data_IF_218127145421
#
_entry.id   IF_218127145421
#
_cell.length_a   1.000
_cell.length_b   1.000
_cell.length_c   1.000
_cell.angle_alpha   90.00
_cell.angle_beta   90.00
_cell.angle_gamma   90.00
#
_symmetry.space_group_name_H-M   'P 1'
#
loop_
_entity.id
_entity.type
_entity.pdbx_description
1 polymer ?
#
# COMPACT_ATOMS: atom_id res chain seq x y z
N UNK A 1 8.11 -10.35 -17.01
CA UNK A 1 8.39 -9.66 -16.30
C UNK A 1 6.34 -9.82 -15.60
N UNK A 2 6.55 -9.22 -14.18
CA UNK A 2 5.09 -9.53 -13.64
C UNK A 2 4.20 -8.51 -13.73
N UNK A 3 3.07 -8.34 -13.21
CA UNK A 3 1.74 -7.40 -13.16
C UNK A 3 3.02 -6.23 -12.70
N UNK A 4 3.36 -5.78 -11.08
CA UNK A 4 4.56 -4.92 -10.93
C UNK A 4 5.26 -4.66 -11.68
N UNK A 5 6.31 -4.85 -12.55
CA UNK A 5 6.84 -4.37 -13.23
C UNK A 5 6.48 -3.94 -14.76
N UNK A 6 5.75 -4.58 -15.31
CA UNK A 6 4.40 -3.65 -16.57
C UNK A 6 4.26 -2.65 -15.81
N UNK A 7 3.49 -2.33 -14.67
CA UNK A 7 3.08 -1.04 -13.94
C UNK A 7 3.98 -0.04 -13.57
N UNK A 8 5.09 -0.20 -13.07
CA UNK A 8 6.10 0.65 -13.47
C UNK A 8 7.14 0.89 -14.79
N UNK A 9 6.99 0.32 -15.60
CA UNK A 9 7.69 0.84 -16.57
C UNK A 9 6.67 1.72 -17.65
N UNK A 10 5.25 1.55 -17.30
CA UNK A 10 4.92 2.07 -17.71
C UNK A 10 4.56 3.52 -16.94
N UNK A 11 4.50 3.57 -15.79
CA UNK A 11 4.59 4.97 -15.20
C UNK A 11 5.83 5.92 -15.16
N UNK A 12 6.94 4.83 -15.29
CA UNK A 12 8.40 5.93 -15.65
C UNK A 12 8.21 6.09 -16.88
N UNK A 13 8.22 5.40 -17.93
CA UNK A 13 7.86 5.69 -19.03
C UNK A 13 6.89 7.46 -19.32
N UNK A 14 5.94 7.23 -18.79
CA UNK A 14 4.67 8.53 -18.49
C UNK A 14 5.32 9.70 -18.01
N UNK A 15 5.72 9.41 -16.64
CA UNK A 15 6.21 10.26 -15.69
C UNK A 15 7.55 10.94 -15.54
N UNK A 16 8.53 9.71 -15.94
CA UNK A 16 9.76 10.55 -16.18
C UNK A 16 10.79 9.65 -17.51
N UNK A 17 10.35 9.86 -18.55
CA UNK A 17 10.65 9.64 -19.60
C UNK A 17 12.32 10.04 -19.66
N UNK A 18 12.85 10.89 -18.90
CA UNK A 18 14.22 11.81 -19.77
C UNK A 18 15.15 10.46 -18.29
N UNK A 19 14.97 10.14 -17.51
CA UNK A 19 14.99 8.39 -16.45
C UNK A 19 15.05 7.50 -17.42
N UNK A 20 13.99 7.02 -17.90
CA UNK A 20 14.05 5.95 -18.39
C UNK A 20 14.69 5.58 -19.24
N UNK A 21 15.15 6.53 -20.32
CA UNK A 21 15.72 6.76 -20.88
C UNK A 21 17.23 6.23 -20.65
N UNK A 22 17.70 6.40 -19.82
CA UNK A 22 19.23 6.27 -18.94
C UNK A 22 18.91 4.67 -18.87
N UNK A 23 18.10 4.17 -18.68
CA UNK A 23 18.06 2.55 -18.02
C UNK A 23 18.51 1.70 -19.19
N UNK A 24 19.71 1.07 -18.74
CA UNK A 24 20.58 0.62 -20.27
C UNK A 24 20.00 -0.84 -20.68
N UNK A 25 18.90 -1.47 -19.73
CA UNK A 25 18.00 -2.66 -19.83
C UNK A 25 16.71 -2.35 -19.64
N UNK A 26 15.74 -1.79 -19.94
CA UNK A 26 14.95 -1.51 -19.25
C UNK A 26 13.95 -2.47 -18.90
N UNK A 27 14.13 -4.09 -19.71
CA UNK A 27 13.49 -5.17 -19.69
C UNK A 27 13.72 -5.66 -18.52
N UNK A 28 15.17 -6.20 -18.57
CA UNK A 28 15.82 -6.59 -17.38
C UNK A 28 15.26 -5.86 -16.02
N UNK A 29 15.44 -4.73 -15.98
CA UNK A 29 15.39 -3.79 -15.00
C UNK A 29 13.94 -3.96 -14.46
N UNK A 30 12.84 -3.75 -15.07
CA UNK A 30 11.60 -3.28 -14.31
C UNK A 30 11.37 -5.31 -14.33
N UNK A 31 12.12 -6.09 -14.99
CA UNK A 31 11.60 -7.81 -14.72
C UNK A 31 11.78 -7.37 -13.11
N UNK A 32 13.36 -7.16 -12.33
CA UNK A 32 13.83 -7.35 -11.22
C UNK A 32 12.92 -6.73 -10.27
N UNK A 33 12.20 -5.46 -10.32
CA UNK A 33 11.86 -4.38 -10.02
C UNK A 33 10.56 -4.92 -9.73
N UNK A 34 9.78 -5.96 -10.65
CA UNK A 34 8.94 -6.44 -10.63
C UNK A 34 8.36 -7.64 -9.45
N UNK A 35 9.48 -8.44 -9.63
CA UNK A 35 9.84 -9.58 -8.88
C UNK A 35 10.35 -9.20 -6.95
N UNK A 36 10.73 -7.97 -6.55
CA UNK A 36 10.81 -7.40 -5.59
C UNK A 36 9.93 -6.65 -5.14
N UNK A 37 8.90 -6.16 -5.75
CA UNK A 37 7.56 -5.40 -5.04
C UNK A 37 6.45 -6.98 -5.22
N UNK A 38 6.42 -7.93 -6.00
CA UNK A 38 6.00 -8.82 -5.05
C UNK A 38 6.21 -9.59 -4.30
N UNK A 39 7.58 -9.68 -3.93
CA UNK A 39 7.64 -10.28 -2.68
C UNK A 39 7.32 -9.17 -1.24
N UNK A 40 7.21 -7.80 -1.70
CA UNK A 40 7.47 -6.84 -1.10
C UNK A 40 5.60 -7.00 -0.54
N UNK A 41 5.08 -7.11 -1.58
CA UNK A 41 3.42 -6.96 -1.36
C UNK A 41 3.31 -8.10 -0.47
N UNK A 42 3.67 -9.22 -0.36
CA UNK A 42 2.87 -10.32 0.26
C UNK A 42 3.47 -9.92 1.76
N UNK A 43 4.93 -9.69 1.73
CA UNK A 43 5.25 -9.03 3.07
C UNK A 43 4.79 -8.00 4.00
N UNK A 44 4.26 -7.01 3.30
CA UNK A 44 3.17 -5.95 3.90
C UNK A 44 1.83 -6.66 3.94
N UNK A 45 1.34 -7.57 3.07
CA UNK A 45 -0.36 -7.92 3.24
C UNK A 45 -0.47 -8.80 4.85
N UNK A 46 0.83 -9.90 4.86
CA UNK A 46 0.75 -10.49 6.07
C UNK A 46 1.03 -9.01 7.65
N UNK A 47 2.24 -8.58 7.16
CA UNK A 47 1.68 -7.49 8.14
C UNK A 47 0.78 -6.54 8.79
N UNK A 48 -0.05 -6.35 7.31
CA UNK A 48 -1.39 -5.69 7.42
C UNK A 48 -2.35 -6.21 7.43
N UNK A 49 -2.44 -7.41 7.43
CA UNK A 49 -3.95 -8.70 8.14
C UNK A 49 -3.68 -9.14 9.22
N UNK A 50 -2.19 -9.16 10.06
CA UNK A 50 -1.77 -9.42 11.25
C UNK A 50 -2.15 -10.78 11.72
N UNK A 51 -2.36 -11.26 13.03
CA UNK A 51 -3.14 -12.48 13.08
C UNK A 51 -4.17 -12.98 13.01
N UNK A 52 -4.33 -14.64 12.81
CA UNK A 52 -5.72 -14.82 12.82
C UNK A 52 -6.89 -14.08 14.31
N UNK A 53 -8.16 -13.49 13.97
CA UNK A 53 -8.76 -13.42 14.90
C UNK A 53 -9.19 -14.83 15.85
N UNK A 54 -9.72 -14.79 16.78
CA UNK A 54 -10.15 -16.06 17.58
C UNK A 54 -12.00 -15.23 17.30
N UNK A 55 -12.45 -16.29 17.27
CA UNK A 55 -14.27 -16.41 16.51
C UNK A 55 -14.50 -15.52 14.68
N UNK A 56 -12.99 -14.91 14.22
CA UNK A 56 -13.60 -14.42 12.99
C UNK A 56 -14.48 -15.71 12.25
N UNK A 57 -15.33 -15.38 11.20
CA UNK A 57 -15.47 -16.18 10.21
C UNK A 57 -15.55 -16.40 8.81
N UNK A 58 -15.20 -17.48 8.30
CA UNK A 58 -14.64 -17.33 7.25
C UNK A 58 -15.12 -16.13 5.81
N UNK A 59 -15.85 -15.40 5.91
CA UNK A 59 -16.22 -14.36 5.28
C UNK A 59 -14.98 -12.87 5.83
N UNK A 60 -15.66 -13.14 7.21
CA UNK A 60 -14.67 -11.53 7.38
C UNK A 60 -13.29 -11.88 7.72
N UNK A 61 -12.51 -13.33 7.71
CA UNK A 61 -11.22 -13.49 7.43
C UNK A 61 -10.75 -13.25 5.64
N UNK A 62 -11.60 -13.93 4.49
CA UNK A 62 -11.20 -13.18 3.35
C UNK A 62 -11.12 -11.94 3.22
N UNK A 63 -12.47 -10.97 3.84
CA UNK A 63 -12.21 -9.49 3.95
C UNK A 63 -11.22 -8.96 4.63
N UNK A 64 -10.71 -9.15 5.58
CA UNK A 64 -9.58 -8.58 5.79
C UNK A 64 -8.16 -9.00 5.06
N UNK A 65 -8.10 -10.24 4.83
CA UNK A 65 -6.94 -10.35 3.60
C UNK A 65 -7.38 -10.11 2.43
N UNK A 66 -8.14 -10.03 2.12
CA UNK A 66 -8.30 -8.80 0.74
C UNK A 66 -8.12 -7.64 1.11
N UNK A 67 -8.91 -6.89 2.35
CA UNK A 67 -8.54 -5.42 2.19
C UNK A 67 -6.88 -5.27 2.77
N UNK A 68 -6.40 -6.19 3.61
CA UNK A 68 -4.57 -5.63 3.66
C UNK A 68 -3.96 -6.27 1.94
N UNK A 69 -4.42 -7.13 1.23
CA UNK A 69 -3.68 -7.29 -0.07
C UNK A 69 -3.87 -6.07 -0.89
N UNK A 70 -4.70 -5.40 -1.10
CA UNK A 70 -5.76 -3.81 -1.55
C UNK A 70 -3.92 -3.02 -1.07
N UNK A 71 -3.99 -3.22 -0.13
CA UNK A 71 -3.74 -1.70 0.74
C UNK A 71 -2.11 -1.62 0.17
N UNK A 72 -1.67 -3.18 0.94
CA UNK A 72 -0.13 -3.78 0.64
C UNK A 72 0.20 -3.00 -1.09
N UNK A 73 -0.49 -3.74 -2.26
CA UNK A 73 -0.34 -3.11 -3.44
C UNK A 73 -0.45 -1.78 -3.33
N UNK A 74 -1.19 -1.03 -3.05
CA UNK A 74 -1.05 0.70 -3.36
C UNK A 74 -0.21 1.27 -2.33
N UNK A 75 0.53 0.98 -1.37
CA UNK A 75 1.96 1.24 -0.75
C UNK A 75 3.20 0.73 -1.58
N UNK A 76 3.01 0.04 -1.91
CA UNK A 76 4.20 -0.60 -2.96
C UNK A 76 4.43 0.12 -4.00
N UNK A 77 3.14 0.04 -4.87
CA UNK A 77 2.66 1.27 -6.04
C UNK A 77 3.35 2.85 -5.92
N UNK A 78 2.92 3.27 -4.43
CA UNK A 78 3.15 4.47 -4.20
C UNK A 78 4.39 4.70 -4.06
N UNK A 79 5.06 4.17 -3.16
CA UNK A 79 6.81 4.49 -2.71
C UNK A 79 7.93 3.20 -3.36
N UNK A 80 7.60 3.00 -4.19
CA UNK A 80 8.63 1.67 -5.18
C UNK A 80 8.25 1.60 -6.64
N UNK A 81 7.31 1.84 -6.37
CA UNK A 81 6.64 1.66 -8.81
C UNK A 81 6.65 2.88 -9.27
N UNK A 82 6.45 4.01 -8.22
CA UNK A 82 6.16 5.43 -9.59
C UNK A 82 7.41 6.09 -8.71
N UNK A 83 8.45 6.78 -9.76
CA UNK A 83 9.36 7.90 -10.03
C UNK A 83 8.91 8.88 -9.13
N UNK A 84 9.92 9.29 -8.32
CA UNK A 84 9.80 10.74 -7.78
C UNK A 84 10.11 11.67 -8.23
N UNK A 85 9.22 12.52 -8.97
CA UNK A 85 9.07 13.49 -9.78
C UNK A 85 9.72 14.53 -9.79
N UNK A 86 10.16 14.70 -7.98
CA UNK A 86 10.39 16.35 -7.38
C UNK A 86 11.16 17.04 -7.45
N UNK A 87 12.58 16.20 -8.56
CA UNK A 87 13.80 16.79 -8.13
C UNK A 87 14.28 17.34 -9.71
N UNK A 88 13.70 17.23 -10.98
CA UNK A 88 14.25 17.66 -12.41
C UNK A 88 13.87 18.66 -13.01
N UNK A 89 12.26 18.72 -12.62
CA UNK A 89 11.91 20.31 -13.83
C UNK A 89 10.80 20.83 -13.23
N UNK A 90 11.19 22.10 -12.63
CA UNK A 90 10.69 23.02 -12.26
C UNK A 90 10.96 23.67 -10.98
N UNK A 91 11.45 25.44 -10.77
CA UNK A 91 11.73 25.95 -9.33
C UNK A 91 10.29 25.81 -8.26
N UNK A 92 10.52 26.35 -7.60
CA UNK A 92 9.46 26.32 -6.37
C UNK A 92 8.19 26.53 -6.51
N UNK A 93 7.39 26.49 -7.15
CA UNK A 93 6.02 26.16 -7.25
C UNK A 93 5.32 25.84 -5.97
N UNK A 94 3.57 25.87 -5.99
CA UNK A 94 2.92 25.32 -5.04
C UNK A 94 2.25 23.85 -4.94
N UNK A 95 3.49 23.10 -4.98
CA UNK A 95 3.15 21.70 -4.65
C UNK A 95 3.74 21.48 -2.87
N UNK A 96 4.04 22.47 -2.54
CA UNK A 96 3.97 22.53 -0.73
C UNK A 96 2.42 21.85 0.02
N UNK A 97 1.55 22.36 -0.94
CA UNK A 97 0.57 22.48 -0.52
C UNK A 97 -0.33 20.54 -0.89
N UNK A 98 -0.06 20.44 -2.22
CA UNK A 98 -0.52 19.06 -2.46
C UNK A 98 0.34 17.57 -1.53
N UNK A 99 1.68 17.98 -1.22
CA UNK A 99 2.68 17.13 -0.42
C UNK A 99 2.01 16.77 1.18
N UNK A 100 1.63 18.32 1.69
CA UNK A 100 0.65 18.43 2.79
C UNK A 100 -0.28 18.06 2.73
N UNK A 101 -1.27 18.31 1.97
CA UNK A 101 -2.49 16.94 1.58
C UNK A 101 -2.66 15.80 1.40
N UNK A 102 -1.71 15.54 0.97
CA UNK A 102 -0.73 13.94 0.65
C UNK A 102 -0.56 13.62 1.94
N UNK A 103 0.13 14.17 2.59
CA UNK A 103 0.67 13.72 4.51
C UNK A 103 -0.53 13.59 4.87
N UNK A 104 -1.37 14.58 4.99
CA UNK A 104 -2.57 14.58 5.71
C UNK A 104 -3.46 13.97 5.57
N UNK A 105 -3.90 13.05 3.75
CA UNK A 105 -4.63 12.36 3.79
C UNK A 105 -4.33 10.72 4.20
N UNK A 106 -2.55 10.74 4.30
CA UNK A 106 -2.40 9.33 4.68
C UNK A 106 -2.44 9.35 6.18
N UNK A 107 -2.24 10.53 6.73
CA UNK A 107 -2.24 10.52 8.33
C UNK A 107 -3.82 10.37 8.97
N UNK A 108 -4.74 10.74 8.04
CA UNK A 108 -6.21 10.40 7.72
C UNK A 108 -6.60 9.32 7.85
N UNK A 109 -5.86 8.53 7.12
CA UNK A 109 -6.16 6.90 6.80
C UNK A 109 -5.07 6.07 7.51
N UNK A 110 -4.21 6.47 7.73
CA UNK A 110 -3.55 6.10 9.12
C UNK A 110 -4.65 5.66 10.78
N UNK A 111 -5.15 6.95 10.42
CA UNK A 111 -6.07 6.90 11.50
C UNK A 111 -7.26 6.63 11.79
N UNK A 112 -7.50 6.49 10.66
CA UNK A 112 -8.65 5.33 10.21
C UNK A 112 -8.77 4.23 10.58
N UNK A 113 -7.30 3.53 10.04
CA UNK A 113 -7.19 2.05 10.11
C UNK A 113 -6.95 1.88 11.60
N UNK A 114 -6.02 2.54 12.33
CA UNK A 114 -5.88 2.80 13.87
C UNK A 114 -7.75 2.13 14.81
N UNK A 115 -8.43 3.38 14.06
CA UNK A 115 -9.76 3.70 14.88
C UNK A 115 -10.94 2.34 14.24
N UNK A 116 -10.39 1.43 13.29
CA UNK A 116 -10.85 0.62 12.61
C UNK A 116 -10.08 -0.72 14.11
N UNK A 117 -9.08 -0.95 13.94
CA UNK A 117 -8.49 -1.78 14.92
C UNK A 117 -9.07 -1.79 16.43
N UNK A 118 -8.71 -0.25 17.08
CA UNK A 118 -9.69 -0.31 18.21
C UNK A 118 -10.98 -0.64 18.38
N UNK A 119 -11.52 -0.14 17.36
CA UNK A 119 -13.36 -1.03 17.38
C UNK A 119 -13.26 -2.41 17.13
N UNK A 120 -12.30 -2.77 16.87
CA UNK A 120 -12.06 -4.43 16.07
C UNK A 120 -11.97 -5.32 17.87
N UNK A 121 -10.79 -4.07 18.45
CA UNK A 121 -10.38 -4.68 19.98
C UNK A 121 -11.68 -3.99 20.65
N UNK A 122 -12.05 -3.30 20.75
CA UNK A 122 -13.51 -2.77 21.97
C UNK A 122 -15.00 -4.22 21.78
N UNK A 123 -15.23 -4.26 20.25
CA UNK A 123 -15.71 -5.62 20.05
C UNK A 123 -15.69 -6.54 20.42
N UNK A 124 -14.09 -7.17 20.52
CA UNK A 124 -13.80 -8.35 20.80
C UNK A 124 -13.64 -8.38 22.48
N UNK A 125 -13.55 -7.34 23.18
CA UNK A 125 -13.70 -7.44 24.20
C UNK A 125 -14.98 -7.57 25.15
N UNK A 126 -16.01 -6.55 23.80
CA UNK A 126 -17.57 -6.82 24.46
C UNK A 126 -18.14 -7.94 24.39
N UNK A 127 -17.73 -9.22 23.36
CA UNK A 127 -18.16 -10.37 23.26
C UNK A 127 -17.43 -11.55 24.01
N UNK A 128 -16.18 -11.16 24.28
CA UNK A 128 -15.84 -11.88 25.63
C UNK A 128 -16.27 -12.01 26.57
N UNK A 129 -17.02 -10.31 27.64
CA UNK A 129 -17.45 -10.05 28.24
C UNK A 129 -18.59 -10.49 28.83
N UNK A 130 -19.45 -10.86 27.58
CA UNK A 130 -21.06 -11.39 27.80
C UNK A 130 -21.10 -12.07 27.34
N UNK A 131 -20.69 -13.52 27.16
CA UNK A 131 -21.12 -15.05 26.77
C UNK A 131 -22.37 -15.19 27.61
N UNK A 132 -23.58 -14.90 26.51
CA UNK A 132 -24.80 -15.25 26.66
C UNK A 132 -25.52 -14.66 28.02
N UNK A 133 -26.19 -13.58 27.63
CA UNK A 133 -27.38 -13.92 28.57
C UNK A 133 -29.06 -14.11 27.71
N UNK A 134 -28.98 -15.26 28.33
CA UNK A 134 -30.19 -16.05 27.93
C UNK A 134 -31.15 -15.97 29.00
#
# INVERSE_FOLDING_TARGET
MNKYGKFAQERWRTMASSQYALIPDPDEWFRELGEEALYQVGELQYKLAGPDTECESYLEKVGRLNASRILAEEIVRSEMLTPNVKETEHGPSEENRVDRQRREIWTRYRSLLSLQQELLDEYQKLVKNHPHQR
#
